data_IF_352804760790
#
_entry.id   IF_352804760790
#
_cell.length_a   1.000
_cell.length_b   1.000
_cell.length_c   1.000
_cell.angle_alpha   90.00
_cell.angle_beta   90.00
_cell.angle_gamma   90.00
#
_symmetry.space_group_name_H-M   'P 1'
#
loop_
_entity.id
_entity.type
_entity.pdbx_description
1 polymer ?
#
# COMPACT_ATOMS: atom_id res chain seq x y z
N UNK A 1 -4.52 30.20 14.81
CA UNK A 1 -5.33 29.40 14.47
C UNK A 1 -4.21 28.15 14.90
N UNK A 2 -4.97 27.10 15.71
CA UNK A 2 -4.21 25.47 15.50
C UNK A 2 -3.79 25.11 14.31
N UNK A 3 -3.00 24.70 14.12
CA UNK A 3 -2.39 23.79 12.79
C UNK A 3 -1.84 22.53 12.42
N UNK A 4 -2.49 21.95 12.36
CA UNK A 4 -1.96 20.46 11.25
C UNK A 4 -1.10 20.41 10.67
N UNK A 5 0.28 19.48 10.67
CA UNK A 5 1.14 19.69 9.51
C UNK A 5 1.55 18.51 9.00
N UNK A 6 1.39 18.33 7.92
CA UNK A 6 1.63 16.56 7.21
C UNK A 6 3.10 17.10 6.45
N UNK A 7 3.57 15.96 6.35
CA UNK A 7 5.28 16.07 5.83
C UNK A 7 4.56 14.56 5.28
N UNK A 8 5.50 14.66 4.20
CA UNK A 8 5.53 13.70 3.21
C UNK A 8 6.71 13.37 1.90
N UNK A 9 7.06 12.70 1.87
CA UNK A 9 8.23 11.89 0.64
C UNK A 9 7.69 12.80 -0.66
N UNK A 10 6.10 12.16 -1.47
CA UNK A 10 6.08 11.98 -2.54
C UNK A 10 4.16 11.80 -2.05
N UNK A 11 3.96 12.70 -2.97
CA UNK A 11 2.33 12.36 -3.14
C UNK A 11 1.78 12.16 -4.64
N UNK A 12 2.26 13.16 -5.54
CA UNK A 12 1.70 13.15 -6.99
C UNK A 12 2.12 11.85 -8.18
N UNK A 13 3.37 10.57 -7.92
CA UNK A 13 3.26 9.60 -8.91
C UNK A 13 1.93 8.42 -8.30
N UNK A 14 2.29 7.59 -8.93
CA UNK A 14 1.39 6.27 -8.50
C UNK A 14 2.23 5.33 -7.76
N UNK A 15 1.52 5.13 -7.06
CA UNK A 15 2.69 3.54 -6.57
C UNK A 15 1.51 3.69 -4.73
N UNK A 16 2.10 2.63 -3.93
CA UNK A 16 1.34 2.26 -2.55
C UNK A 16 1.52 3.65 -2.01
N UNK A 17 2.31 3.58 -1.31
CA UNK A 17 2.63 4.76 0.18
C UNK A 17 2.27 6.34 -0.45
N UNK A 18 2.73 6.47 -1.95
CA UNK A 18 1.78 8.11 -2.43
C UNK A 18 0.63 7.71 -2.30
N UNK A 19 -0.47 7.12 -2.57
CA UNK A 19 -1.84 6.72 -2.42
C UNK A 19 -1.88 6.45 -0.43
N UNK A 20 -1.27 5.71 0.33
CA UNK A 20 -1.17 5.94 1.04
C UNK A 20 -0.80 7.49 2.13
N UNK A 21 -0.23 8.50 1.57
CA UNK A 21 0.10 9.36 1.97
C UNK A 21 -1.19 10.28 1.38
N UNK A 22 -1.77 10.43 0.08
CA UNK A 22 -3.37 10.94 -0.10
C UNK A 22 -4.34 11.16 0.75
N UNK A 23 -4.69 9.65 1.27
CA UNK A 23 -5.37 9.05 2.29
C UNK A 23 -4.99 9.49 3.31
N UNK A 24 -3.63 9.74 4.03
CA UNK A 24 -4.08 10.21 5.56
C UNK A 24 -3.99 11.54 4.81
N UNK A 25 -3.05 12.52 3.89
CA UNK A 25 -3.52 13.74 4.01
C UNK A 25 -4.96 14.86 3.65
N UNK A 26 -5.86 13.27 2.98
CA UNK A 26 -7.48 14.18 2.97
C UNK A 26 -7.93 13.78 4.31
N UNK A 27 -7.82 13.04 5.33
CA UNK A 27 -8.18 12.63 6.22
C UNK A 27 -7.85 13.34 7.61
N UNK A 28 -6.41 13.75 7.59
CA UNK A 28 -6.25 14.85 7.92
C UNK A 28 -6.98 16.74 7.64
N UNK A 29 -7.23 16.79 6.11
CA UNK A 29 -7.60 18.16 6.39
C UNK A 29 -9.31 18.49 6.50
N UNK A 30 -9.88 17.32 6.26
CA UNK A 30 -11.01 16.95 6.95
C UNK A 30 -11.16 16.65 8.65
N UNK A 31 -10.33 16.21 9.20
CA UNK A 31 -10.10 16.37 10.56
C UNK A 31 -9.93 18.00 10.96
N UNK A 32 -9.31 18.57 10.49
CA UNK A 32 -8.76 19.56 10.67
C UNK A 32 -10.19 21.09 10.14
N UNK A 33 -10.62 20.60 9.53
CA UNK A 33 -11.61 21.38 8.82
C UNK A 33 -13.28 21.19 10.03
N UNK A 34 -13.13 20.20 10.08
CA UNK A 34 -14.23 19.66 11.29
C UNK A 34 -14.02 20.38 12.88
N UNK A 35 -12.73 20.68 13.39
CA UNK A 35 -12.65 21.21 14.42
C UNK A 35 -11.72 22.97 13.91
N UNK A 36 -11.92 23.56 13.40
CA UNK A 36 -11.67 24.98 12.43
C UNK A 36 -9.90 25.26 13.25
N UNK A 37 -9.37 23.97 12.59
CA UNK A 37 -7.86 24.11 12.42
C UNK A 37 -7.53 24.24 10.74
N UNK A 38 -6.97 24.93 10.74
CA UNK A 38 -5.69 24.97 9.52
C UNK A 38 -4.58 23.85 9.12
N UNK A 39 -4.82 23.74 8.28
CA UNK A 39 -3.55 22.21 7.76
C UNK A 39 -2.53 23.14 7.14
N UNK A 40 -1.16 22.30 6.81
CA UNK A 40 -0.45 22.89 6.25
C UNK A 40 0.69 21.24 5.74
N UNK A 41 0.24 21.10 4.64
CA UNK A 41 1.01 19.97 3.92
C UNK A 41 2.45 20.54 2.99
N UNK A 42 3.51 19.41 3.31
CA UNK A 42 4.60 20.07 2.64
C UNK A 42 5.19 18.49 1.97
N UNK A 43 5.44 18.31 1.04
CA UNK A 43 5.70 16.77 0.04
C UNK A 43 7.30 17.29 -0.39
N UNK A 44 8.23 16.29 -0.48
CA UNK A 44 9.83 16.65 -0.11
C UNK A 44 10.00 16.49 -1.49
N UNK A 45 9.51 15.47 -2.16
CA UNK A 45 10.11 15.00 -4.09
C UNK A 45 9.32 15.30 -4.83
N UNK A 46 7.96 15.66 -4.61
CA UNK A 46 7.03 16.12 -5.71
C UNK A 46 7.64 17.93 -5.89
N UNK A 47 7.65 18.37 -7.63
CA UNK A 47 7.98 19.44 -7.99
C UNK A 47 7.35 20.20 -7.26
N UNK A 48 7.88 22.06 -7.44
CA UNK A 48 8.04 23.34 -6.24
C UNK A 48 6.77 23.68 -6.52
N UNK A 49 6.23 24.33 -5.44
CA UNK A 49 5.05 24.78 -5.93
C UNK A 49 4.31 24.54 -5.12
N UNK A 50 2.85 24.87 -4.98
CA UNK A 50 1.09 24.38 -4.73
C UNK A 50 0.66 23.80 -5.42
N UNK A 51 0.46 22.34 -5.28
CA UNK A 51 -0.58 21.31 -5.92
C UNK A 51 -1.68 21.20 -5.36
N UNK A 52 -2.71 20.35 -5.83
CA UNK A 52 -4.29 20.51 -5.72
C UNK A 52 -4.62 18.58 -5.70
N UNK A 53 -4.29 17.99 -4.94
CA UNK A 53 -5.08 16.49 -4.94
C UNK A 53 -6.82 16.33 -4.51
N UNK A 54 -7.16 15.84 -4.96
CA UNK A 54 -8.43 15.32 -4.91
C UNK A 54 -8.44 13.30 -4.10
N UNK A 55 -9.12 13.01 -3.46
CA UNK A 55 -9.36 11.86 -3.11
C UNK A 55 -10.54 11.88 -2.53
N UNK A 56 -11.68 10.87 -3.24
CA UNK A 56 -13.28 11.29 -3.16
C UNK A 56 -13.52 12.47 -3.64
N UNK A 57 -14.28 12.99 -2.48
CA UNK A 57 -14.79 13.92 -2.09
C UNK A 57 -13.96 15.21 -1.76
N UNK A 58 -13.37 15.02 -1.33
CA UNK A 58 -11.88 15.28 -0.21
C UNK A 58 -10.86 16.05 -1.56
N UNK A 59 -11.05 17.39 -1.19
CA UNK A 59 -9.82 18.24 -1.99
C UNK A 59 -8.90 19.20 -0.99
N UNK A 60 -7.88 18.78 -1.38
CA UNK A 60 -6.60 19.55 -0.13
C UNK A 60 -5.61 19.83 -1.33
N UNK A 61 -4.89 21.33 -0.33
CA UNK A 61 -3.46 21.79 -1.49
C UNK A 61 -2.19 21.42 -0.34
N UNK A 62 -0.98 21.30 -1.15
CA UNK A 62 0.35 20.86 -0.58
C UNK A 62 1.32 21.87 -1.40
N UNK A 63 2.38 21.89 -0.63
CA UNK A 63 3.74 22.29 -1.19
C UNK A 63 4.79 21.28 -1.57
N UNK A 64 4.99 21.28 -2.53
CA UNK A 64 6.33 20.46 -3.06
C UNK A 64 7.75 21.19 -3.18
N UNK A 65 8.69 20.27 -3.35
CA UNK A 65 9.96 20.68 -2.68
C UNK A 65 11.36 20.18 -3.76
N UNK A 66 10.79 19.44 -4.68
CA UNK A 66 11.76 18.76 -5.44
C UNK A 66 13.22 18.17 -5.19
N UNK A 67 12.83 17.72 -4.41
CA UNK A 67 14.16 17.00 -3.16
C UNK A 67 15.24 17.90 -2.64
N UNK A 68 15.13 19.39 -2.39
CA UNK A 68 15.37 20.08 -1.82
C UNK A 68 15.68 20.04 -0.27
N UNK A 69 15.91 19.33 0.54
CA UNK A 69 15.89 19.32 1.49
C UNK A 69 16.20 20.37 2.99
N UNK A 70 17.26 21.16 2.31
CA UNK A 70 17.12 22.32 3.30
C UNK A 70 15.81 23.28 3.15
N UNK A 71 15.17 23.86 2.24
CA UNK A 71 14.11 24.55 1.89
C UNK A 71 12.96 23.71 2.40
N UNK A 72 12.81 22.66 2.47
CA UNK A 72 12.31 21.34 3.32
C UNK A 72 11.71 21.37 4.35
N UNK A 73 13.10 21.12 4.73
CA UNK A 73 13.32 21.56 6.41
C UNK A 73 12.68 22.64 7.30
N UNK A 74 13.63 23.97 6.36
CA UNK A 74 13.09 25.00 6.48
C UNK A 74 11.74 25.87 6.73
N UNK A 75 10.84 25.37 5.75
CA UNK A 75 9.36 25.25 5.33
C UNK A 75 8.91 24.35 6.80
N UNK A 76 9.55 23.27 6.84
CA UNK A 76 8.96 22.34 8.36
C UNK A 76 9.01 23.62 9.83
N UNK A 77 9.91 23.65 9.58
CA UNK A 77 10.55 24.30 11.04
C UNK A 77 9.67 25.65 11.17
N UNK A 78 9.36 26.67 9.98
CA UNK A 78 8.51 28.28 10.31
C UNK A 78 6.98 27.42 10.46
N UNK A 79 6.84 26.38 9.85
CA UNK A 79 5.10 25.76 10.48
C UNK A 79 5.21 25.35 11.44
N UNK A 80 5.99 24.79 12.38
CA UNK A 80 6.15 24.74 13.92
C UNK A 80 6.07 25.56 14.63
N UNK A 81 6.81 27.41 14.26
CA UNK A 81 6.34 27.99 14.58
C UNK A 81 4.94 28.97 14.95
N UNK A 82 4.16 28.67 14.03
CA UNK A 82 2.57 29.27 13.78
C UNK A 82 1.38 28.44 14.62
N UNK A 83 1.74 27.79 16.24
CA UNK A 83 0.92 27.50 16.80
C UNK A 83 0.36 25.99 16.47
N UNK A 84 1.46 25.21 16.27
CA UNK A 84 1.05 23.64 15.26
C UNK A 84 0.64 23.02 16.25
N UNK A 85 -0.14 21.94 16.29
CA UNK A 85 -0.43 21.29 17.22
C UNK A 85 -0.22 19.75 16.77
N UNK A 86 -0.28 19.43 15.92
CA UNK A 86 0.53 18.21 15.26
C UNK A 86 1.38 18.13 13.62
N UNK A 87 2.37 17.01 14.00
CA UNK A 87 2.78 17.09 13.15
C UNK A 87 2.69 15.30 12.34
N UNK A 88 2.23 14.75 11.20
CA UNK A 88 1.80 13.52 10.62
C UNK A 88 2.88 13.63 9.78
N UNK A 89 4.00 12.68 10.11
CA UNK A 89 5.03 12.37 9.42
C UNK A 89 4.77 10.55 8.08
N UNK A 90 4.60 10.90 7.26
CA UNK A 90 4.31 9.23 6.23
C UNK A 90 5.20 8.60 6.33
N UNK A 91 6.62 8.62 6.78
CA UNK A 91 7.63 8.01 6.39
C UNK A 91 8.48 7.83 7.37
N UNK A 92 9.31 6.90 7.85
CA UNK A 92 10.45 7.25 8.72
C UNK A 92 11.34 7.91 8.86
N UNK A 93 11.78 8.11 7.66
CA UNK A 93 12.76 9.02 7.30
C UNK A 93 12.91 10.54 7.41
N UNK A 94 11.58 10.76 7.45
CA UNK A 94 10.89 12.05 8.10
C UNK A 94 10.92 12.64 9.39
N UNK A 95 11.30 11.27 10.67
CA UNK A 95 11.36 11.48 11.75
C UNK A 95 12.15 12.77 12.54
N UNK A 96 13.36 12.75 11.59
CA UNK A 96 14.63 13.83 12.49
C UNK A 96 13.76 15.15 11.78
N UNK A 97 13.23 15.38 11.17
CA UNK A 97 12.63 16.82 11.03
C UNK A 97 11.62 16.96 11.97
N UNK A 98 10.37 15.95 11.81
CA UNK A 98 9.57 15.96 13.57
C UNK A 98 10.34 16.40 14.68
N UNK A 99 11.28 15.61 15.15
CA UNK A 99 12.04 15.87 15.97
C UNK A 99 12.75 17.43 16.46
N UNK A 100 13.31 17.52 15.05
CA UNK A 100 13.76 19.48 15.14
C UNK A 100 12.50 20.01 15.41
N UNK A 101 11.75 20.01 14.69
CA UNK A 101 10.27 20.46 14.82
C UNK A 101 9.76 20.72 16.09
N UNK A 102 9.79 19.96 17.07
CA UNK A 102 9.31 19.26 18.44
C UNK A 102 10.28 20.23 19.39
N UNK A 103 11.80 20.42 18.99
CA UNK A 103 12.28 21.07 19.84
C UNK A 103 12.18 22.17 19.73
N UNK A 104 12.27 23.03 18.65
CA UNK A 104 11.29 24.32 18.20
C UNK A 104 9.80 24.22 19.16
N UNK A 105 8.87 23.60 18.75
CA UNK A 105 7.72 23.48 19.98
C UNK A 105 7.52 22.98 20.93
N UNK A 106 7.85 22.93 21.80
CA UNK A 106 7.31 21.52 22.80
C UNK A 106 5.85 21.21 23.26
N UNK A 107 5.25 21.83 22.77
CA UNK A 107 3.52 21.33 23.01
C UNK A 107 3.24 20.61 21.41
N UNK A 108 3.95 20.19 20.57
CA UNK A 108 3.69 20.06 19.34
C UNK A 108 3.70 18.73 19.28
N UNK A 109 2.89 17.61 19.03
CA UNK A 109 1.81 16.51 18.96
C UNK A 109 2.61 15.64 17.82
N UNK A 110 3.07 14.71 17.62
CA UNK A 110 3.38 13.71 16.31
C UNK A 110 3.30 12.22 16.51
N UNK A 111 2.55 12.37 15.14
CA UNK A 111 2.36 11.00 14.49
C UNK A 111 3.25 10.56 13.59
N UNK A 112 4.04 9.43 13.35
CA UNK A 112 4.79 8.72 12.16
C UNK A 112 4.50 7.47 11.73
N UNK A 113 4.20 7.40 10.72
CA UNK A 113 3.80 5.78 10.06
C UNK A 113 5.07 5.18 9.43
N UNK A 114 4.81 4.18 9.47
CA UNK A 114 5.45 3.04 8.93
C UNK A 114 4.85 2.06 8.30
N UNK A 115 5.75 2.01 7.09
CA UNK A 115 5.02 1.18 5.80
C UNK A 115 5.16 -0.27 5.62
N UNK A 116 6.14 -0.85 6.07
CA UNK A 116 6.93 -2.17 6.53
C UNK A 116 8.28 -2.28 6.21
N UNK A 117 8.88 -2.50 5.00
CA UNK A 117 10.05 -2.86 4.65
C UNK A 117 11.38 -2.10 5.25
N UNK A 118 10.83 -1.06 5.20
CA UNK A 118 11.89 0.78 5.62
C UNK A 118 11.88 0.28 7.45
N UNK A 119 11.44 -0.61 8.13
CA UNK A 119 11.77 -0.71 9.41
C UNK A 119 11.86 -1.86 9.49
N UNK A 120 12.38 -3.15 8.71
CA UNK A 120 12.32 -4.19 8.88
C UNK A 120 14.20 -4.56 9.35
N UNK A 121 14.64 -3.73 9.46
CA UNK A 121 16.31 -2.98 9.88
C UNK A 121 16.33 -2.19 10.64
N UNK A 122 17.03 -2.19 11.66
CA UNK A 122 17.73 -1.24 12.58
C UNK A 122 18.08 0.06 11.80
N UNK A 123 17.27 1.04 11.93
CA UNK A 123 17.64 2.59 11.43
C UNK A 123 19.00 3.12 11.78
N UNK A 124 19.23 3.66 11.36
CA UNK A 124 20.51 4.69 11.67
C UNK A 124 20.17 5.36 12.82
N UNK A 125 21.54 5.73 14.17
CA UNK A 125 21.26 5.99 15.15
C UNK A 125 20.48 7.53 15.41
N UNK A 126 20.64 8.46 14.19
CA UNK A 126 19.76 9.73 13.85
C UNK A 126 18.46 9.34 13.93
N UNK A 127 17.77 8.37 12.92
CA UNK A 127 16.58 8.45 12.30
C UNK A 127 15.89 7.23 13.72
N UNK A 128 16.33 6.32 14.43
CA UNK A 128 16.09 5.85 15.12
C UNK A 128 16.00 6.41 16.06
N UNK A 129 16.61 7.67 16.88
CA UNK A 129 16.74 7.59 17.86
C UNK A 129 15.12 9.01 18.11
N UNK A 130 14.94 10.04 16.78
CA UNK A 130 14.30 10.51 16.18
C UNK A 130 12.66 9.68 16.03
N UNK A 131 12.59 8.11 15.42
CA UNK A 131 11.70 7.86 15.37
C UNK A 131 10.88 7.42 17.14
N UNK A 132 11.94 7.21 17.72
CA UNK A 132 11.48 6.88 19.27
C UNK A 132 11.15 7.95 20.23
N UNK A 133 11.36 9.23 19.74
CA UNK A 133 10.58 10.15 20.78
C UNK A 133 9.39 10.30 19.83
N UNK A 134 8.97 9.67 18.87
CA UNK A 134 7.51 10.22 18.02
C UNK A 134 6.53 10.05 19.59
N UNK A 135 4.97 10.79 19.48
CA UNK A 135 4.18 10.24 20.40
C UNK A 135 3.52 8.89 20.45
N UNK A 136 3.59 8.92 19.11
CA UNK A 136 2.58 7.49 17.87
C UNK A 136 3.52 7.16 16.54
N UNK A 137 3.38 6.13 16.65
CA UNK A 137 3.70 5.51 15.69
C UNK A 137 2.36 4.51 14.72
N UNK A 138 2.44 4.58 13.43
CA UNK A 138 1.50 3.95 12.91
C UNK A 138 1.76 3.00 12.35
N UNK A 139 1.27 1.42 12.46
CA UNK A 139 1.87 0.14 11.31
C UNK A 139 0.70 -0.24 10.83
N UNK A 140 1.32 -1.06 9.88
CA UNK A 140 -0.10 -1.23 8.77
C UNK A 140 -0.44 -2.74 9.05
N UNK A 141 0.28 -3.64 9.83
CA UNK A 141 0.20 -4.62 10.05
C UNK A 141 0.65 -5.36 11.18
N UNK A 142 0.54 -6.13 11.91
CA UNK A 142 1.22 -6.94 12.70
C UNK A 142 2.52 -7.16 12.86
N UNK A 143 3.15 -7.60 11.70
CA UNK A 143 4.63 -7.57 11.40
C UNK A 143 5.16 -6.55 11.40
N UNK A 144 4.83 -5.40 10.77
CA UNK A 144 5.17 -3.92 11.00
C UNK A 144 5.56 -3.60 12.44
N UNK A 145 4.53 -3.92 12.72
CA UNK A 145 4.79 -3.58 14.25
C UNK A 145 5.39 -4.18 15.34
N UNK A 146 5.45 -5.50 14.99
CA UNK A 146 6.87 -6.15 15.40
C UNK A 146 7.99 -5.57 15.51
N UNK A 147 8.16 -5.64 13.94
CA UNK A 147 9.64 -4.94 13.61
C UNK A 147 9.88 -3.46 14.48
N UNK A 148 9.00 -2.88 14.52
CA UNK A 148 9.01 -1.56 15.61
C UNK A 148 9.31 -1.83 17.19
N UNK A 149 9.06 -2.95 17.62
CA UNK A 149 9.18 -3.29 18.94
C UNK A 149 10.82 -3.81 18.70
N UNK A 150 11.02 -4.66 17.99
CA UNK A 150 12.07 -5.86 17.84
C UNK A 150 13.43 -5.03 17.52
N UNK A 151 13.22 -4.28 16.11
CA UNK A 151 14.34 -3.91 15.59
C UNK A 151 14.90 -1.95 15.91
N UNK A 152 13.55 -1.93 16.15
CA UNK A 152 13.18 0.33 16.22
C UNK A 152 13.45 0.22 17.67
N UNK A 153 13.23 -0.50 18.79
CA UNK A 153 12.96 -0.36 20.23
C UNK A 153 12.16 0.30 20.71
N UNK A 154 10.68 0.75 20.27
CA UNK A 154 9.54 1.57 20.11
C UNK A 154 8.52 0.96 21.53
N UNK A 155 8.35 1.45 22.28
CA UNK A 155 7.63 1.18 23.11
C UNK A 155 5.90 0.91 22.91
N UNK A 156 5.73 -0.17 22.81
CA UNK A 156 4.42 -0.60 22.35
C UNK A 156 3.04 -0.20 23.08
N UNK A 157 2.94 0.70 23.70
CA UNK A 157 2.16 1.70 23.79
C UNK A 157 2.55 2.91 23.18
N UNK A 158 3.04 3.30 22.68
CA UNK A 158 3.69 4.00 21.22
C UNK A 158 3.29 3.83 19.80
N UNK A 159 2.88 2.36 19.74
CA UNK A 159 2.32 1.87 17.97
C UNK A 159 0.84 1.65 18.21
N UNK A 160 0.58 1.73 17.45
CA UNK A 160 -0.84 2.15 17.45
C UNK A 160 -1.02 1.27 15.24
N UNK A 161 -1.54 0.02 15.50
CA UNK A 161 -2.07 -1.04 14.32
C UNK A 161 -3.03 -0.07 13.57
N UNK A 162 -3.12 0.59 12.41
CA UNK A 162 -4.14 0.93 11.77
C UNK A 162 -3.68 0.28 10.35
N UNK A 163 -4.64 -0.31 9.60
CA UNK A 163 -4.73 -0.70 8.18
C UNK A 163 -4.96 0.05 7.18
N UNK A 164 -3.97 -0.20 6.11
CA UNK A 164 -5.01 0.85 5.14
C UNK A 164 -6.58 0.53 4.65
N UNK A 165 -6.82 1.38 4.14
CA UNK A 165 -8.62 1.15 3.44
C UNK A 165 -8.51 1.04 1.92
N UNK A 166 -9.59 0.42 1.46
CA UNK A 166 -9.53 0.81 -0.05
C UNK A 166 -9.55 2.12 -0.52
N UNK A 167 -9.67 2.29 -1.84
CA UNK A 167 -9.19 3.24 -2.36
C UNK A 167 -10.32 4.14 -2.46
N UNK A 168 -10.95 5.18 -2.24
CA UNK A 168 -12.68 5.63 -2.28
C UNK A 168 -12.84 5.64 -3.91
N UNK A 169 -11.93 6.06 -4.93
CA UNK A 169 -12.13 6.07 -5.91
C UNK A 169 -12.37 4.39 -6.91
N UNK A 170 -11.84 3.31 -6.17
CA UNK A 170 -11.95 1.89 -6.46
C UNK A 170 -13.39 1.78 -5.73
N UNK A 171 -13.68 2.07 -4.78
CA UNK A 171 -14.94 1.69 -4.14
C UNK A 171 -16.11 2.16 -5.02
N UNK A 172 -15.98 3.54 -5.70
CA UNK A 172 -16.88 4.08 -6.32
C UNK A 172 -16.99 3.10 -7.93
N UNK A 173 -15.89 2.96 -7.52
CA UNK A 173 -16.04 1.81 -9.20
C UNK A 173 -16.78 0.92 -9.01
N UNK A 174 -16.86 -0.32 -7.69
CA UNK A 174 -17.32 -1.27 -7.58
C UNK A 174 -18.88 -1.08 -7.17
N UNK A 175 -19.44 0.16 -6.80
CA UNK A 175 -20.59 0.54 -6.29
C UNK A 175 -21.01 0.96 -7.80
N UNK A 176 -20.63 1.46 -8.93
CA UNK A 176 -20.75 1.24 -10.12
C UNK A 176 -21.58 0.16 -11.31
N UNK A 177 -23.33 1.04 -11.36
CA UNK A 177 -24.05 -0.02 -12.05
C UNK A 177 -23.80 -0.53 -13.48
N UNK A 178 -22.74 -0.47 -14.14
CA UNK A 178 -21.67 -0.63 -15.30
C UNK A 178 -20.61 -1.50 -14.95
N UNK A 179 -20.88 -2.58 -15.25
CA UNK A 179 -19.48 -3.54 -15.22
C UNK A 179 -18.43 -2.76 -15.61
N UNK A 180 -17.17 -3.22 -15.75
CA UNK A 180 -15.86 -2.82 -16.52
C UNK A 180 -15.65 -3.90 -17.91
N UNK A 181 -15.11 -2.95 -19.16
CA UNK A 181 -15.36 -4.40 -20.53
C UNK A 181 -14.01 -4.80 -20.32
N UNK A 182 -14.23 -6.27 -20.28
CA UNK A 182 -13.09 -6.72 -20.13
C UNK A 182 -12.07 -6.19 -21.36
N UNK A 183 -10.28 -6.69 -20.77
CA UNK A 183 -9.64 -5.65 -21.42
C UNK A 183 -9.40 -6.42 -22.77
N UNK A 184 -8.68 -5.54 -23.52
CA UNK A 184 -8.51 -6.04 -25.05
C UNK A 184 -7.24 -6.78 -25.07
N UNK A 185 -6.33 -7.39 -24.30
CA UNK A 185 -5.16 -7.88 -23.99
C UNK A 185 -5.62 -9.53 -23.42
N UNK A 186 -6.95 -9.27 -22.57
CA UNK A 186 -6.82 -10.64 -21.61
C UNK A 186 -7.35 -11.76 -22.83
N UNK A 187 -7.27 -12.67 -23.70
CA UNK A 187 -7.74 -13.54 -24.72
C UNK A 187 -8.80 -14.36 -23.39
N UNK A 188 -9.72 -13.98 -24.57
CA UNK A 188 -11.23 -14.40 -24.57
C UNK A 188 -11.49 -15.77 -23.50
N UNK A 189 -10.96 -16.49 -24.17
CA UNK A 189 -10.77 -18.17 -23.09
C UNK A 189 -9.98 -18.70 -21.88
N UNK A 190 -9.12 -17.70 -21.94
CA UNK A 190 -7.99 -18.10 -21.04
C UNK A 190 -8.57 -17.80 -19.27
N UNK A 191 -7.83 -18.62 -18.72
CA UNK A 191 -7.70 -18.63 -17.05
C UNK A 191 -6.73 -17.52 -16.73
N UNK A 192 -7.12 -16.47 -16.08
CA UNK A 192 -6.13 -15.51 -16.16
C UNK A 192 -5.66 -15.24 -14.93
N UNK A 193 -3.99 -15.56 -14.64
CA UNK A 193 -3.39 -15.24 -13.37
C UNK A 193 -3.02 -13.83 -13.15
N UNK A 194 -3.41 -12.80 -12.32
CA UNK A 194 -3.51 -11.27 -12.50
C UNK A 194 -2.26 -11.39 -10.87
N UNK A 195 -1.29 -10.47 -11.46
CA UNK A 195 -0.44 -9.57 -10.11
C UNK A 195 0.38 -8.27 -11.18
N UNK A 196 -0.21 -7.22 -9.94
CA UNK A 196 -0.07 -5.87 -10.16
C UNK A 196 1.54 -5.36 -8.95
N UNK A 197 2.34 -5.09 -9.48
CA UNK A 197 3.24 -4.45 -9.03
C UNK A 197 4.60 -3.42 -9.80
N UNK A 198 5.66 -2.43 -8.77
CA UNK A 198 6.13 -2.50 -9.77
C UNK A 198 7.50 -3.54 -10.10
N UNK A 199 8.61 -3.54 -11.41
CA UNK A 199 8.83 -4.63 -11.56
C UNK A 199 10.28 -4.15 -11.29
N UNK A 200 10.77 -3.22 -10.59
CA UNK A 200 12.10 -2.63 -10.13
C UNK A 200 13.02 -4.22 -10.11
N UNK A 201 14.63 -3.85 -9.94
CA UNK A 201 16.03 -5.16 -9.46
C UNK A 201 15.50 -4.85 -8.08
N UNK A 202 15.16 -3.97 -7.56
CA UNK A 202 15.05 -3.96 -5.98
C UNK A 202 13.91 -4.30 -5.50
N UNK A 203 12.82 -4.79 -6.23
CA UNK A 203 11.48 -5.33 -5.82
C UNK A 203 11.45 -6.88 -6.29
N UNK A 204 12.35 -7.38 -6.59
CA UNK A 204 12.13 -8.70 -6.67
C UNK A 204 11.94 -9.83 -5.61
N UNK A 205 11.62 -9.47 -4.41
CA UNK A 205 11.00 -10.18 -3.53
C UNK A 205 9.62 -10.20 -3.57
N UNK A 206 9.13 -9.73 -4.66
CA UNK A 206 7.34 -9.81 -4.75
C UNK A 206 6.60 -10.71 -5.61
N UNK A 207 8.07 -11.86 -6.31
CA UNK A 207 8.16 -13.49 -6.77
C UNK A 207 7.36 -13.31 -7.98
N UNK A 208 7.64 -12.07 -9.10
CA UNK A 208 7.45 -12.33 -10.26
C UNK A 208 8.05 -13.59 -10.65
N UNK A 209 9.34 -13.71 -10.71
CA UNK A 209 10.25 -14.50 -11.31
C UNK A 209 9.76 -16.16 -10.21
N UNK A 210 9.00 -16.26 -9.40
CA UNK A 210 8.40 -17.44 -8.46
C UNK A 210 7.15 -17.81 -9.22
N UNK A 211 6.28 -16.63 -9.85
CA UNK A 211 5.22 -16.84 -10.68
C UNK A 211 5.38 -17.22 -12.24
N UNK A 212 6.73 -16.67 -13.09
CA UNK A 212 6.92 -17.41 -14.05
C UNK A 212 7.58 -18.91 -14.07
N UNK A 213 8.45 -19.11 -13.30
CA UNK A 213 8.78 -20.83 -12.75
C UNK A 213 7.56 -21.90 -12.50
N UNK A 214 6.58 -20.89 -11.81
CA UNK A 214 5.19 -22.02 -11.35
C UNK A 214 4.51 -22.14 -12.89
N UNK A 215 4.29 -21.41 -13.61
CA UNK A 215 3.36 -21.74 -15.12
C UNK A 215 3.82 -22.66 -15.39
N UNK A 216 5.05 -23.41 -16.10
CA UNK A 216 5.02 -24.52 -16.52
C UNK A 216 4.22 -25.80 -16.23
N UNK A 217 4.16 -25.94 -14.97
CA UNK A 217 3.33 -26.94 -14.27
C UNK A 217 2.01 -26.38 -14.34
N UNK A 218 1.55 -25.53 -14.01
CA UNK A 218 0.23 -25.02 -14.21
C UNK A 218 -0.61 -25.74 -15.18
N UNK A 219 0.06 -25.21 -16.57
CA UNK A 219 -0.30 -25.33 -18.06
C UNK A 219 -0.29 -26.85 -18.74
N UNK A 220 0.34 -27.64 -17.13
CA UNK A 220 -0.12 -29.12 -17.79
C UNK A 220 -1.44 -29.87 -17.29
N UNK A 221 -2.42 -28.47 -16.03
CA UNK A 221 -3.20 -29.01 -15.17
C UNK A 221 -4.47 -27.79 -16.23
N UNK A 222 -4.34 -26.52 -16.59
CA UNK A 222 -4.71 -25.81 -17.19
C UNK A 222 -4.25 -25.17 -18.22
N UNK A 223 -4.27 -25.42 -19.42
CA UNK A 223 -3.92 -25.90 -20.94
C UNK A 223 -3.71 -23.83 -21.51
N UNK A 224 -4.89 -23.21 -21.10
CA UNK A 224 -5.36 -21.76 -21.07
C UNK A 224 -5.30 -20.79 -20.29
N UNK A 225 -4.47 -21.43 -18.96
CA UNK A 225 -4.13 -20.56 -18.15
C UNK A 225 -2.88 -19.35 -18.88
N UNK A 226 -2.71 -18.57 -18.52
CA UNK A 226 -2.54 -17.24 -18.76
C UNK A 226 -2.15 -16.18 -17.47
N UNK A 227 -0.63 -16.16 -17.57
CA UNK A 227 -0.09 -14.62 -16.50
C UNK A 227 0.02 -13.81 -16.64
N UNK A 228 -0.85 -12.34 -16.30
CA UNK A 228 -0.43 -10.44 -16.68
C UNK A 228 0.26 -10.32 -15.36
N UNK A 229 1.28 -9.77 -15.91
CA UNK A 229 2.08 -8.72 -15.10
C UNK A 229 1.46 -7.51 -15.16
N UNK A 230 1.24 -6.53 -14.55
CA UNK A 230 0.63 -5.15 -14.86
C UNK A 230 1.53 -4.58 -14.08
N UNK A 231 2.22 -3.54 -14.40
CA UNK A 231 3.04 -2.28 -14.15
C UNK A 231 4.34 -2.34 -14.29
N UNK A 232 5.39 -1.21 -14.32
CA UNK A 232 6.16 -0.57 -15.19
C UNK A 232 7.37 -0.95 -13.59
N UNK A 233 8.87 -1.27 -14.50
CA UNK A 233 10.41 -1.54 -14.20
C UNK A 233 10.95 -1.82 -14.76
N UNK A 234 11.97 -1.47 -14.19
CA UNK A 234 13.78 -1.75 -15.30
C UNK A 234 13.83 -3.34 -15.40
N UNK A 235 13.21 -4.18 -14.33
CA UNK A 235 13.44 -5.88 -14.60
C UNK A 235 12.71 -6.33 -15.55
N UNK A 236 11.91 -5.72 -16.06
CA UNK A 236 11.04 -6.34 -17.43
C UNK A 236 11.59 -7.15 -18.49
N UNK A 237 12.73 -6.39 -19.06
CA UNK A 237 13.97 -7.35 -19.80
C UNK A 237 14.00 -8.51 -19.29
N UNK A 238 14.41 -8.90 -17.68
CA UNK A 238 14.78 -9.64 -17.95
C UNK A 238 13.91 -11.31 -17.39
N UNK A 239 12.20 -10.15 -16.60
CA UNK A 239 11.02 -11.04 -16.45
C UNK A 239 10.78 -11.93 -18.17
N UNK A 240 10.77 -11.02 -18.86
CA UNK A 240 10.91 -11.83 -20.38
C UNK A 240 11.48 -12.85 -21.07
N UNK A 241 13.30 -12.69 -20.44
CA UNK A 241 13.58 -13.47 -20.80
C UNK A 241 13.89 -14.81 -19.91
N UNK A 242 13.04 -14.53 -19.19
CA UNK A 242 12.63 -15.62 -17.69
C UNK A 242 11.50 -16.41 -18.46
N UNK A 243 10.75 -15.83 -18.53
CA UNK A 243 9.46 -16.71 -19.64
C UNK A 243 9.82 -17.58 -21.09
N UNK A 244 10.90 -16.86 -21.67
CA UNK A 244 11.63 -17.57 -23.04
C UNK A 244 12.34 -18.92 -22.80
N UNK A 245 13.05 -18.48 -21.74
CA UNK A 245 13.98 -19.64 -21.19
C UNK A 245 12.77 -20.96 -20.02
N UNK A 246 12.24 -20.18 -19.76
CA UNK A 246 11.42 -21.20 -19.27
C UNK A 246 10.18 -21.50 -20.05
N UNK A 247 9.92 -21.36 -21.45
CA UNK A 247 9.28 -21.68 -22.40
C UNK A 247 7.92 -21.41 -22.93
N UNK A 248 7.17 -20.22 -21.51
CA UNK A 248 5.98 -19.98 -21.30
C UNK A 248 5.27 -18.37 -21.84
N UNK A 249 6.51 -18.08 -22.47
CA UNK A 249 6.33 -16.74 -22.96
C UNK A 249 4.85 -15.96 -23.74
N UNK A 250 4.74 -17.37 -24.44
CA UNK A 250 3.33 -17.32 -25.38
C UNK A 250 2.09 -16.71 -24.35
N UNK A 251 2.18 -17.45 -22.79
CA UNK A 251 1.28 -17.22 -22.10
C UNK A 251 1.81 -16.33 -20.91
N UNK A 252 2.43 -15.36 -21.49
CA UNK A 252 2.58 -14.32 -20.28
C UNK A 252 2.70 -12.60 -21.33
N UNK A 253 1.10 -11.75 -20.19
CA UNK A 253 1.35 -10.61 -21.16
C UNK A 253 1.45 -9.29 -19.91
N UNK A 254 3.00 -8.53 -20.40
CA UNK A 254 3.17 -7.78 -20.05
C UNK A 254 2.20 -6.18 -20.37
N UNK A 255 1.82 -5.75 -18.80
CA UNK A 255 0.50 -4.57 -19.58
C UNK A 255 1.57 -3.45 -18.91
N UNK A 256 1.61 -2.24 -18.99
CA UNK A 256 2.19 -0.77 -18.43
C UNK A 256 1.37 0.04 -19.30
N UNK A 257 1.07 1.31 -18.43
CA UNK A 257 0.88 2.70 -18.37
C UNK A 257 -0.52 2.55 -18.67
N UNK A 258 -0.99 1.51 -17.38
CA UNK A 258 -2.58 1.50 -17.66
C UNK A 258 -3.18 2.76 -16.57
N UNK A 259 -4.15 3.05 -16.76
CA UNK A 259 -5.80 4.33 -16.23
C UNK A 259 -6.10 3.29 -15.49
N UNK A 260 -6.40 3.78 -14.23
CA UNK A 260 -7.15 3.35 -12.75
C UNK A 260 -8.15 2.57 -13.16
N UNK A 261 -8.87 2.80 -14.74
CA UNK A 261 -9.82 1.95 -15.03
C UNK A 261 -9.81 1.31 -15.77
N UNK A 262 -8.81 0.99 -16.20
CA UNK A 262 -7.84 -0.30 -17.03
C UNK A 262 -7.59 -0.78 -16.55
N UNK A 263 -6.63 -0.64 -14.91
CA UNK A 263 -6.36 -1.47 -13.53
C UNK A 263 -7.66 -1.94 -13.24
N UNK A 264 -8.53 -1.50 -12.92
CA UNK A 264 -9.73 -1.89 -12.18
C UNK A 264 -10.42 -3.08 -13.33
N UNK A 265 -10.38 -2.94 -14.82
CA UNK A 265 -11.30 -3.80 -15.16
C UNK A 265 -9.98 -5.48 -15.23
N UNK A 266 -8.53 -5.31 -15.21
CA UNK A 266 -7.63 -6.29 -14.86
C UNK A 266 -8.32 -6.87 -13.60
N UNK A 267 -8.63 -6.42 -12.30
CA UNK A 267 -8.76 -7.11 -11.38
C UNK A 267 -10.57 -7.95 -10.81
N UNK A 268 -11.33 -7.22 -12.02
CA UNK A 268 -12.53 -7.63 -12.45
C UNK A 268 -12.53 -8.73 -13.06
N UNK A 269 -11.62 -9.10 -13.67
CA UNK A 269 -12.16 -9.87 -15.33
C UNK A 269 -10.55 -10.81 -14.91
N UNK A 270 -9.87 -10.92 -13.82
CA UNK A 270 -8.86 -12.04 -13.58
C UNK A 270 -9.59 -13.09 -13.13
N UNK A 271 -9.35 -14.29 -13.13
CA UNK A 271 -9.82 -15.79 -12.22
C UNK A 271 -8.94 -15.59 -11.04
N UNK A 272 -7.84 -15.62 -10.91
CA UNK A 272 -7.09 -14.98 -9.66
C UNK A 272 -5.65 -14.15 -9.51
N UNK A 273 -5.86 -13.86 -8.54
CA UNK A 273 -4.76 -12.94 -8.16
C UNK A 273 -3.50 -13.03 -7.65
N UNK A 274 -2.53 -13.00 -7.77
CA UNK A 274 -0.87 -14.21 -6.84
C UNK A 274 -0.12 -13.26 -6.85
N UNK A 275 0.40 -12.68 -5.80
CA UNK A 275 1.36 -11.33 -5.21
C UNK A 275 2.39 -12.73 -4.42
N UNK A 276 3.12 -13.66 -4.37
CA UNK A 276 4.07 -14.32 -3.58
C UNK A 276 5.21 -13.65 -3.20
N UNK A 277 5.10 -12.83 -2.43
CA UNK A 277 5.76 -11.63 -2.06
C UNK A 277 6.69 -12.18 -0.76
N UNK A 278 8.06 -11.74 -0.19
CA UNK A 278 8.88 -11.95 0.74
C UNK A 278 8.34 -10.93 1.64
N UNK A 279 7.78 -9.92 1.51
CA UNK A 279 7.75 -8.37 2.08
C UNK A 279 6.77 -7.61 1.68
N UNK A 280 5.57 -7.57 2.01
CA UNK A 280 4.67 -6.71 1.70
C UNK A 280 4.51 -5.77 3.08
N UNK A 281 4.68 -4.88 3.28
CA UNK A 281 4.22 -4.08 4.33
C UNK A 281 2.45 -4.01 4.47
N UNK A 282 1.87 -4.34 3.97
CA UNK A 282 0.35 -4.96 3.90
C UNK A 282 -0.33 -5.83 2.81
N UNK A 283 -0.29 -4.65 1.44
CA UNK A 283 -0.82 -4.93 0.63
C UNK A 283 -1.96 -5.02 0.21
N UNK A 284 -1.92 -3.56 -0.61
CA UNK A 284 -3.21 -2.71 -1.22
C UNK A 284 -3.84 -3.54 -2.08
N UNK A 285 -2.84 -3.96 -3.17
CA UNK A 285 -3.33 -4.97 -4.25
C UNK A 285 -4.17 -6.03 -4.15
N UNK A 286 -3.74 -6.89 -2.99
CA UNK A 286 -4.89 -7.66 -2.05
C UNK A 286 -6.12 -7.52 -1.87
N UNK A 287 -6.14 -5.72 -1.37
CA UNK A 287 -7.79 -5.50 -0.85
C UNK A 287 -8.50 -5.21 -2.22
N UNK A 288 -7.69 -4.67 -3.33
CA UNK A 288 -8.41 -4.56 -4.74
C UNK A 288 -8.53 -5.91 -5.66
N UNK A 289 -8.00 -6.71 -5.72
CA UNK A 289 -8.45 -7.92 -6.10
C UNK A 289 -9.51 -8.87 -5.34
N UNK A 290 -9.42 -8.61 -4.13
CA UNK A 290 -10.47 -9.15 -2.99
C UNK A 290 -11.85 -8.12 -2.74
N UNK A 291 -11.67 -7.02 -2.93
CA UNK A 291 -12.57 -5.91 -3.38
C UNK A 291 -14.03 -6.33 -4.58
N UNK A 292 -12.75 -6.93 -5.75
CA UNK A 292 -13.42 -7.46 -7.26
C UNK A 292 -14.06 -8.97 -6.58
N UNK A 293 -14.17 -9.34 -5.80
CA UNK A 293 -14.47 -10.73 -5.39
C UNK A 293 -13.74 -11.87 -6.04
N UNK A 294 -12.05 -11.78 -6.34
CA UNK A 294 -11.67 -12.57 -6.50
C UNK A 294 -10.07 -13.03 -5.54
N UNK A 295 -10.32 -14.62 -5.71
CA UNK A 295 -9.42 -15.48 -4.46
C UNK A 295 -7.87 -14.90 -4.74
N UNK A 296 -7.09 -14.10 -3.58
CA UNK A 296 -5.85 -13.64 -3.80
C UNK A 296 -4.98 -15.23 -3.34
N UNK A 297 -3.93 -15.23 -3.78
CA UNK A 297 -2.65 -15.78 -3.80
C UNK A 297 -1.47 -14.98 -2.81
N UNK A 298 -1.47 -14.95 -1.66
CA UNK A 298 -0.03 -14.11 -1.03
C UNK A 298 1.19 -14.95 -0.66
N UNK A 299 2.05 -14.24 0.08
CA UNK A 299 3.44 -14.88 0.03
C UNK A 299 2.99 -15.03 1.87
N UNK A 300 3.85 -15.84 2.21
CA UNK A 300 3.35 -16.17 4.04
C UNK A 300 4.06 -15.74 4.49
N UNK A 301 4.37 -14.23 4.56
CA UNK A 301 5.65 -13.12 5.34
C UNK A 301 4.70 -11.49 5.55
N UNK A 302 5.30 -10.66 5.77
CA UNK A 302 5.00 -9.90 6.11
C UNK A 302 4.01 -8.99 6.61
N UNK A 303 3.00 -8.46 6.05
CA UNK A 303 2.12 -7.62 6.28
C UNK A 303 0.62 -8.91 5.75
N UNK A 304 1.31 -9.24 4.84
CA UNK A 304 0.05 -10.18 4.15
C UNK A 304 -1.16 -11.29 4.82
N UNK A 305 -0.31 -12.07 5.58
CA UNK A 305 -1.39 -12.61 6.65
C UNK A 305 -2.37 -11.69 7.44
N UNK A 306 -2.36 -10.57 7.41
CA UNK A 306 -2.78 -9.82 8.47
C UNK A 306 -4.25 -9.27 6.95
N UNK A 307 -3.79 -9.26 5.69
CA UNK A 307 -5.34 -9.34 4.71
C UNK A 307 -5.47 -10.64 4.59
N UNK A 308 -5.18 -11.62 3.84
CA UNK A 308 -5.33 -12.58 3.58
C UNK A 308 -5.77 -13.47 4.82
N UNK A 309 -7.02 -14.35 5.11
CA UNK A 309 -7.06 -14.92 6.09
C UNK A 309 -6.76 -16.92 5.00
N UNK A 310 -5.74 -17.77 5.44
CA UNK A 310 -5.13 -18.70 4.45
C UNK A 310 -6.37 -19.82 4.34
N UNK A 311 -6.38 -20.11 3.12
CA UNK A 311 -8.02 -21.19 2.93
C UNK A 311 -9.20 -20.66 3.13
N UNK A 312 -9.47 -19.54 3.28
CA UNK A 312 -10.76 -18.69 3.50
C UNK A 312 -11.34 -17.15 2.55
N UNK A 313 -10.07 -16.60 2.71
CA UNK A 313 -9.99 -15.55 1.24
C UNK A 313 -9.34 -15.67 0.31
N UNK A 314 -8.57 -16.12 0.45
CA UNK A 314 -7.00 -17.07 -0.04
C UNK A 314 -6.59 -17.62 -0.13
N UNK A 315 -4.96 -18.33 -0.49
CA UNK A 315 -3.99 -19.27 -0.24
C UNK A 315 -3.15 -17.86 0.33
N UNK A 316 -2.13 -18.89 1.06
CA UNK A 316 -0.86 -18.22 1.56
C UNK A 316 0.27 -19.25 1.55
N UNK A 317 1.39 -18.67 0.47
CA UNK A 317 2.76 -19.51 -0.12
C UNK A 317 3.77 -19.02 0.55
N UNK A 318 5.08 -19.87 1.19
CA UNK A 318 5.92 -19.79 1.15
C UNK A 318 6.75 -18.53 0.10
N UNK A 319 7.57 -18.15 -0.10
CA UNK A 319 8.42 -17.36 -1.29
C UNK A 319 9.27 -18.30 -1.56
N UNK A 320 9.29 -18.22 -2.81
CA UNK A 320 10.42 -18.84 -3.62
C UNK A 320 10.00 -20.38 -3.66
N UNK A 321 8.69 -21.05 -3.30
CA UNK A 321 7.87 -22.01 -3.41
C UNK A 321 6.98 -22.16 -4.62
N UNK A 322 7.65 -22.13 -5.93
CA UNK A 322 7.21 -22.46 -7.55
C UNK A 322 6.61 -23.78 -7.26
N UNK A 323 6.49 -24.53 -6.53
CA UNK A 323 6.18 -25.99 -6.26
C UNK A 323 4.58 -25.40 -5.35
N UNK A 324 4.19 -24.92 -4.80
CA UNK A 324 3.36 -24.89 -3.61
C UNK A 324 2.56 -23.86 -4.52
N UNK A 325 3.51 -23.08 -4.86
CA UNK A 325 2.05 -21.75 -5.83
C UNK A 325 1.73 -22.08 -7.22
N UNK A 326 2.47 -23.33 -7.62
CA UNK A 326 1.79 -23.98 -9.05
C UNK A 326 0.16 -24.82 -8.10
N UNK A 327 0.95 -25.78 -6.95
CA UNK A 327 -0.55 -26.04 -6.39
C UNK A 327 -1.76 -25.89 -5.90
N UNK A 328 -1.09 -24.43 -5.48
CA UNK A 328 -1.98 -23.47 -5.06
C UNK A 328 -3.09 -22.24 -6.34
N UNK A 329 -2.39 -22.23 -7.59
CA UNK A 329 -2.83 -21.92 -8.43
C UNK A 329 -3.69 -22.74 -9.14
N UNK A 330 -2.97 -23.98 -9.89
CA UNK A 330 -3.70 -25.24 -9.85
C UNK A 330 -4.95 -25.13 -9.55
N UNK A 331 -5.53 -25.31 -7.94
CA UNK A 331 -6.68 -25.65 -6.85
C UNK A 331 -7.83 -25.00 -7.12
N UNK A 332 -7.03 -23.49 -7.51
CA UNK A 332 -7.99 -22.62 -7.84
C UNK A 332 -8.63 -22.28 -9.43
N UNK A 333 -7.78 -22.39 -10.62
CA UNK A 333 -8.11 -22.33 -11.50
C UNK A 333 -8.56 -23.50 -12.35
N UNK A 334 -8.42 -24.60 -11.63
CA UNK A 334 -9.45 -26.16 -11.46
C UNK A 334 -10.73 -26.14 -11.11
N UNK A 335 -10.90 -25.54 -10.20
CA UNK A 335 -12.46 -25.54 -9.43
C UNK A 335 -13.03 -23.59 -9.63
N UNK A 336 -13.56 -23.64 -10.15
CA UNK A 336 -14.22 -22.24 -10.29
C UNK A 336 -14.90 -21.83 -9.53
N UNK A 337 -15.63 -22.71 -8.72
CA UNK A 337 -16.75 -22.54 -7.61
C UNK A 337 -15.82 -22.55 -6.42
N UNK A 338 -14.84 -23.10 -5.89
CA UNK A 338 -14.26 -22.76 -4.69
C UNK A 338 -13.56 -21.24 -4.91
N UNK A 339 -13.11 -21.00 -6.15
CA UNK A 339 -12.44 -19.73 -6.38
C UNK A 339 -13.31 -18.92 -6.32
N UNK A 340 -14.84 -18.63 -6.61
CA UNK A 340 -15.44 -17.70 -6.51
C UNK A 340 -16.35 -17.73 -5.16
N UNK A 341 -16.35 -18.75 -4.16
CA UNK A 341 -16.91 -18.84 -2.68
C UNK A 341 -15.77 -18.09 -2.08
N UNK A 342 -14.22 -18.58 -2.01
CA UNK A 342 -13.03 -17.47 -1.82
C UNK A 342 -13.27 -16.48 -1.78
N UNK A 343 -13.29 -15.84 -3.24
CA UNK A 343 -13.52 -14.53 -3.63
C UNK A 343 -14.54 -13.86 -3.27
N UNK A 344 -15.70 -14.32 -3.11
CA UNK A 344 -16.82 -13.59 -1.85
C UNK A 344 -16.47 -13.67 -0.79
N UNK A 345 -15.73 -14.37 0.14
CA UNK A 345 -15.38 -13.77 1.41
C UNK A 345 -14.13 -12.85 1.62
N UNK A 346 -13.41 -12.94 0.85
CA UNK A 346 -12.73 -11.89 0.40
C UNK A 346 -13.31 -10.63 0.57
N UNK A 347 -14.47 -10.38 -0.55
CA UNK A 347 -14.90 -9.25 -0.70
C UNK A 347 -15.75 -8.93 0.83
N UNK A 348 -16.46 -9.79 1.09
CA UNK A 348 -16.89 -9.43 2.29
C UNK A 348 -15.92 -9.02 3.72
N UNK A 349 -14.75 -9.23 3.58
CA UNK A 349 -13.64 -9.46 4.17
C UNK A 349 -13.28 -7.71 4.28
N UNK A 350 -12.90 -7.42 2.93
CA UNK A 350 -12.59 -5.70 2.80
C UNK A 350 -13.62 -5.16 3.06
N UNK A 351 -15.25 -4.91 2.76
CA UNK A 351 -16.14 -4.36 3.39
C UNK A 351 -16.43 -4.32 4.66
N UNK A 352 -16.32 -5.61 5.52
CA UNK A 352 -16.29 -5.32 7.07
C UNK A 352 -14.69 -4.64 7.80
N UNK A 353 -13.52 -4.93 7.27
CA UNK A 353 -12.29 -4.31 7.74
C UNK A 353 -11.88 -3.54 7.35
N UNK A 354 -11.62 -3.13 6.01
CA UNK A 354 -10.68 -2.45 5.10
C UNK A 354 -11.39 -1.13 3.94
N UNK A 355 -12.95 -0.75 4.16
CA UNK A 355 -13.01 0.54 3.58
C UNK A 355 -12.30 1.73 4.03
N UNK A 356 -12.46 2.73 2.86
CA UNK A 356 -11.93 3.87 3.25
C UNK A 356 -12.43 5.04 4.67
N UNK A 357 -13.63 4.58 5.08
CA UNK A 357 -14.15 4.80 6.27
C UNK A 357 -13.88 4.60 7.61
N UNK A 358 -13.41 3.25 7.49
CA UNK A 358 -12.93 2.38 8.81
C UNK A 358 -11.44 2.99 8.65
N UNK A 359 -10.20 3.29 7.96
CA UNK A 359 -9.22 3.95 7.86
C UNK A 359 -9.24 5.33 7.98
N UNK A 360 -10.19 5.89 7.42
CA UNK A 360 -10.65 7.81 8.09
C UNK A 360 -10.96 7.82 9.42
N UNK A 361 -12.22 6.63 10.10
CA UNK A 361 -12.40 6.87 12.10
C UNK A 361 -10.99 6.17 12.63
N UNK A 362 -10.10 5.21 12.30
CA UNK A 362 -9.14 4.98 13.10
C UNK A 362 -8.28 5.78 12.99
N UNK A 363 -7.88 6.64 11.93
CA UNK A 363 -7.02 7.75 11.63
C UNK A 363 -7.44 8.85 12.75
N UNK A 364 -9.01 9.26 12.62
CA UNK A 364 -9.33 10.25 13.49
C UNK A 364 -8.78 10.34 14.68
N UNK A 365 -9.34 8.82 14.94
CA UNK A 365 -9.44 8.66 16.85
C UNK A 365 -7.95 8.49 17.19
N UNK A 366 -7.22 8.49 16.25
CA UNK A 366 -5.28 8.16 16.67
C UNK A 366 -4.56 9.20 16.82
N UNK A 367 -5.12 10.59 15.94
CA UNK A 367 -5.39 11.96 16.05
C UNK A 367 -5.66 12.69 17.26
N UNK A 368 -7.20 12.43 17.73
CA UNK A 368 -7.76 13.09 18.73
C UNK A 368 -6.90 11.98 20.16
N UNK A 369 -6.61 10.88 20.59
CA UNK A 369 -5.80 10.22 21.25
C UNK A 369 -4.65 11.15 21.50
N UNK A 370 -3.99 11.43 20.74
CA UNK A 370 -2.31 11.85 20.88
C UNK A 370 -2.58 13.25 21.08
N UNK A 371 -3.72 14.30 20.63
CA UNK A 371 -4.36 16.01 21.02
C UNK A 371 -4.28 16.01 22.51
N UNK A 372 -5.37 14.25 22.77
CA UNK A 372 -5.77 14.44 24.76
C UNK A 372 -4.93 14.08 25.48
N UNK A 373 -3.61 13.34 25.31
CA UNK A 373 -2.56 12.63 26.18
C UNK A 373 -2.10 14.09 26.33
N UNK A 374 -2.35 14.64 28.13
CA UNK A 374 -1.62 15.02 29.00
C UNK A 374 0.03 14.56 29.39
N UNK A 375 0.90 15.13 29.51
CA UNK A 375 2.05 14.57 30.03
C UNK A 375 2.29 14.23 31.44
#
# INVERSE_FOLDING_TARGET
MSTIIGLFTEMLPAGGVQRAGRHVAAVAAKFAAERGFAYRFLSLNDPPGPHTVRVGPAEFLFSGYARNKPQFGLAALRAAGRQPLLVIALHPHLAPVVAMMRLRSGKLRSIVFAHGLEVWQPLGWLRGTALRSADLVIAPSRDTAQHLVSEQQIRTGRIRRLAWGLDPEFEARLRASVPPSRPADFPERARVILTVGRWDPADRYKGADTLISALPRVLRTVPDAVLVLVGEGEDRPRLEQLARDSGVANHIHFLFGLKQEELFACYAHCDVFALPSRGEGFGLVFLEAMACAKPAIGGAHGGTPDVIEDGVTGLLVPHGDAALLSSALESLLADPSRACEMGARGRERVQADYTFEQFQTGLSHAMEDVLIRQH
#
